data_IF_073372642683
#
_entry.id   IF_073372642683
#
_cell.length_a   1.000
_cell.length_b   1.000
_cell.length_c   1.000
_cell.angle_alpha   90.00
_cell.angle_beta   90.00
_cell.angle_gamma   90.00
#
_symmetry.space_group_name_H-M   'P 1'
#
loop_
_entity.id
_entity.type
_entity.pdbx_description
1 polymer ?
#
# COMPACT_ATOMS: atom_id res chain seq x y z
N UNK A 1 4.84 -37.10 -3.67
CA UNK A 1 6.18 -35.92 -4.15
C UNK A 1 5.37 -34.77 -4.27
N UNK A 2 5.19 -34.19 -2.95
CA UNK A 2 4.84 -32.33 -2.89
C UNK A 2 5.67 -31.28 -2.79
N UNK A 3 5.72 -30.89 -3.81
CA UNK A 3 6.54 -29.87 -3.88
C UNK A 3 6.63 -28.71 -3.14
N UNK A 4 6.51 -28.10 -2.38
CA UNK A 4 5.55 -26.85 -1.57
C UNK A 4 5.95 -25.71 -2.47
N UNK A 5 6.02 -25.14 -3.39
CA UNK A 5 5.80 -24.00 -3.91
C UNK A 5 6.07 -22.97 -3.00
N UNK A 6 6.72 -22.11 -2.58
CA UNK A 6 6.70 -21.07 -2.04
C UNK A 6 6.08 -19.78 -2.24
N UNK A 7 4.79 -19.69 -1.90
CA UNK A 7 3.99 -18.64 -3.19
C UNK A 7 5.09 -17.22 -2.15
N UNK A 8 4.99 -16.33 -2.89
CA UNK A 8 5.71 -14.94 -2.64
C UNK A 8 4.99 -14.22 -2.13
N UNK A 9 4.78 -13.90 -1.03
CA UNK A 9 3.80 -12.76 -0.43
C UNK A 9 4.07 -11.11 -0.90
N UNK A 10 3.58 -10.56 -1.55
CA UNK A 10 3.41 -9.08 -1.17
C UNK A 10 3.03 -8.42 -0.44
N UNK A 11 3.06 -7.76 0.91
CA UNK A 11 2.67 -7.73 1.50
C UNK A 11 2.26 -6.38 2.14
N UNK A 12 1.57 -5.40 1.56
CA UNK A 12 1.19 -3.92 1.93
C UNK A 12 0.32 -4.12 2.87
N UNK A 13 1.39 -3.06 4.37
CA UNK A 13 0.13 -2.81 5.30
C UNK A 13 -0.69 -1.58 4.84
N UNK A 14 -1.72 -0.92 5.22
CA UNK A 14 -2.82 -0.22 5.05
C UNK A 14 -2.04 0.60 6.60
N UNK A 15 -1.39 1.85 6.29
CA UNK A 15 -1.45 3.12 7.22
C UNK A 15 -3.12 3.43 7.39
N UNK A 16 -3.83 2.60 8.31
CA UNK A 16 -4.55 4.01 8.79
C UNK A 16 -4.42 5.09 9.19
N UNK A 17 -5.25 6.30 8.73
CA UNK A 17 -5.40 7.72 8.82
C UNK A 17 -5.98 7.89 10.10
N UNK A 18 -5.13 8.04 11.66
CA UNK A 18 -5.93 7.90 12.46
C UNK A 18 -6.25 9.70 12.25
N UNK A 19 -8.19 9.27 12.67
CA UNK A 19 -9.20 10.51 12.46
C UNK A 19 -8.74 11.37 13.62
N UNK A 20 -8.35 12.45 13.21
CA UNK A 20 -8.48 13.92 14.35
C UNK A 20 -9.42 14.62 14.17
N UNK A 21 -11.22 14.17 14.52
CA UNK A 21 -12.32 14.94 14.82
C UNK A 21 -12.29 15.74 16.54
N UNK A 22 -13.06 16.80 16.26
CA UNK A 22 -13.31 17.47 17.64
C UNK A 22 -12.38 18.15 18.95
N UNK A 23 -12.54 19.29 18.93
CA UNK A 23 -13.27 20.54 18.58
C UNK A 23 -12.45 21.75 19.19
N UNK A 24 -12.60 22.53 18.24
CA UNK A 24 -13.10 24.16 18.92
C UNK A 24 -13.15 25.41 18.05
N UNK A 25 -14.94 25.47 17.46
CA UNK A 25 -15.28 26.91 17.41
C UNK A 25 -14.57 27.70 16.74
N UNK A 26 -15.41 28.45 15.46
CA UNK A 26 -15.50 29.14 14.87
C UNK A 26 -15.25 31.00 15.27
N UNK A 27 -14.37 31.86 14.59
CA UNK A 27 -14.22 32.77 14.29
C UNK A 27 -14.00 33.53 12.90
N UNK A 28 -14.49 33.85 11.99
CA UNK A 28 -14.27 34.57 10.70
C UNK A 28 -13.06 35.94 10.88
N UNK A 29 -12.16 36.26 10.25
CA UNK A 29 -12.13 37.15 10.20
C UNK A 29 -10.77 37.48 9.16
N UNK A 30 -10.81 38.40 8.04
CA UNK A 30 -9.78 39.53 7.44
C UNK A 30 -8.59 38.53 7.48
N UNK A 31 -7.53 38.57 6.67
CA UNK A 31 -6.49 38.36 6.07
C UNK A 31 -5.77 40.25 5.92
N UNK A 32 -4.12 40.08 6.61
CA UNK A 32 -3.95 40.78 6.10
C UNK A 32 -2.18 40.13 5.47
N UNK A 33 -2.21 41.09 4.79
CA UNK A 33 -1.01 40.67 3.28
C UNK A 33 0.44 41.06 4.67
N UNK A 34 1.75 40.32 4.06
CA UNK A 34 3.28 40.90 4.17
C UNK A 34 4.10 40.22 4.99
N UNK A 35 5.12 39.28 4.09
CA UNK A 35 6.59 39.50 4.31
C UNK A 35 7.32 38.75 5.58
N UNK A 36 8.33 38.05 5.48
CA UNK A 36 9.19 37.56 5.97
C UNK A 36 9.29 37.26 7.18
N UNK A 37 9.48 35.81 7.18
CA UNK A 37 10.53 35.04 8.32
C UNK A 37 11.55 34.02 8.13
N UNK A 38 12.57 35.04 8.56
CA UNK A 38 13.61 34.29 7.96
C UNK A 38 13.91 33.16 9.18
N UNK A 39 14.41 32.31 8.25
CA UNK A 39 14.84 30.45 9.34
C UNK A 39 16.05 30.88 10.07
N UNK A 40 15.94 31.38 11.37
CA UNK A 40 17.37 31.15 12.44
C UNK A 40 17.99 29.68 12.35
N UNK A 41 18.70 29.48 11.68
CA UNK A 41 19.69 28.05 11.91
C UNK A 41 20.44 27.64 13.02
N UNK A 42 20.39 28.99 14.44
CA UNK A 42 21.38 28.88 15.39
C UNK A 42 20.88 28.14 16.68
N UNK A 43 19.37 27.93 16.44
CA UNK A 43 18.51 27.34 18.17
C UNK A 43 19.30 25.72 17.96
N UNK A 44 19.68 25.76 19.12
CA UNK A 44 19.67 24.55 19.78
C UNK A 44 19.08 23.55 19.94
N UNK A 45 18.63 22.22 19.03
CA UNK A 45 18.19 21.25 19.59
C UNK A 45 17.74 20.56 20.74
N UNK A 46 16.06 20.45 21.49
CA UNK A 46 16.25 19.86 22.43
C UNK A 46 16.92 18.77 22.86
N UNK A 47 17.42 18.21 23.90
CA UNK A 47 17.91 17.04 24.01
C UNK A 47 16.89 16.17 24.90
N UNK A 48 15.99 14.99 24.18
CA UNK A 48 14.75 13.95 24.67
C UNK A 48 15.57 13.65 26.19
N UNK A 49 15.08 13.69 27.02
CA UNK A 49 15.69 13.36 28.41
C UNK A 49 15.07 11.70 28.49
N UNK A 50 15.61 10.80 29.06
CA UNK A 50 15.42 9.59 28.95
C UNK A 50 15.27 9.17 30.22
N UNK A 51 13.42 8.97 29.82
CA UNK A 51 12.45 8.26 30.78
C UNK A 51 12.69 7.10 32.00
N UNK A 52 12.77 6.98 32.74
CA UNK A 52 13.09 5.91 33.83
C UNK A 52 12.04 4.73 33.67
N UNK A 53 12.30 3.68 33.58
CA UNK A 53 11.52 2.05 33.79
C UNK A 53 10.90 2.34 34.86
N UNK A 54 11.14 3.25 36.34
CA UNK A 54 10.72 2.57 37.21
C UNK A 54 9.49 3.50 37.75
N UNK A 55 8.16 4.23 36.76
CA UNK A 55 7.09 4.73 37.61
C UNK A 55 6.09 4.13 37.06
N UNK A 56 5.96 3.14 36.53
CA UNK A 56 4.54 2.28 36.28
C UNK A 56 4.20 1.22 37.35
N UNK A 57 4.27 0.92 38.65
CA UNK A 57 3.54 0.20 39.18
C UNK A 57 2.40 -0.24 39.15
N UNK A 58 1.81 -1.17 38.74
CA UNK A 58 0.17 -1.59 38.30
C UNK A 58 0.24 -2.07 39.57
N UNK A 59 -1.30 -1.74 40.10
CA UNK A 59 -1.72 -2.47 40.89
C UNK A 59 -2.19 -3.88 41.37
N UNK A 60 -2.03 -4.49 42.50
CA UNK A 60 -2.17 -6.05 42.13
C UNK A 60 -3.65 -6.27 42.45
N UNK A 61 -4.66 -6.72 42.07
CA UNK A 61 -5.76 -7.54 41.53
C UNK A 61 -5.42 -9.26 42.11
N UNK A 62 -6.39 -9.55 43.54
CA UNK A 62 -6.62 -11.02 43.78
C UNK A 62 -7.22 -12.17 42.89
N UNK A 63 -7.11 -13.07 43.05
CA UNK A 63 -7.92 -14.18 42.14
C UNK A 63 -9.46 -14.09 41.99
N UNK A 64 -9.68 -13.82 40.88
CA UNK A 64 -11.30 -14.25 40.61
C UNK A 64 -11.03 -15.44 40.17
N UNK A 65 -11.94 -16.54 40.83
CA UNK A 65 -12.33 -17.98 40.64
C UNK A 65 -13.44 -17.83 39.62
N UNK A 66 -13.70 -17.85 38.43
CA UNK A 66 -14.13 -17.99 37.07
C UNK A 66 -14.26 -19.29 36.53
N UNK A 67 -15.29 -20.26 36.81
CA UNK A 67 -15.22 -21.71 35.86
C UNK A 67 -14.97 -21.50 34.51
N UNK A 68 -13.55 -23.17 34.20
CA UNK A 68 -13.50 -22.94 32.98
C UNK A 68 -14.79 -23.24 31.94
N UNK A 69 -14.87 -22.10 31.19
CA UNK A 69 -15.18 -22.56 29.82
C UNK A 69 -14.35 -22.83 28.79
N UNK A 70 -13.79 -24.35 28.23
CA UNK A 70 -12.96 -24.30 27.30
C UNK A 70 -13.06 -23.80 26.12
N UNK A 71 -12.23 -22.76 25.77
CA UNK A 71 -12.55 -23.06 24.62
C UNK A 71 -11.05 -23.39 23.89
N UNK A 72 -11.12 -24.33 22.96
CA UNK A 72 -9.90 -24.89 21.76
C UNK A 72 -9.28 -23.72 21.80
N UNK A 73 -7.78 -23.88 22.02
CA UNK A 73 -6.74 -22.78 22.01
C UNK A 73 -6.66 -22.84 19.94
N UNK A 74 -6.39 -21.54 20.04
CA UNK A 74 -6.20 -21.22 18.48
C UNK A 74 -5.21 -21.34 18.28
N UNK A 75 -4.86 -22.37 16.88
CA UNK A 75 -3.61 -22.42 16.65
C UNK A 75 -2.86 -21.27 15.89
N UNK A 76 -1.66 -21.76 16.71
CA UNK A 76 -1.04 -19.95 15.86
C UNK A 76 -1.18 -20.66 14.26
N UNK A 77 -1.67 -19.28 13.55
CA UNK A 77 -1.47 -18.92 12.11
C UNK A 77 -0.14 -20.19 12.06
N UNK A 78 -0.56 -20.93 10.54
CA UNK A 78 0.31 -21.73 10.04
C UNK A 78 1.86 -20.74 9.45
N UNK A 79 2.93 -21.42 9.96
CA UNK A 79 4.15 -21.01 9.35
C UNK A 79 4.52 -20.95 7.98
N UNK A 80 3.49 -19.43 7.70
CA UNK A 80 3.88 -19.10 6.21
C UNK A 80 2.34 -18.15 5.69
N UNK A 81 1.94 -17.93 6.73
CA UNK A 81 0.78 -16.53 6.15
C UNK A 81 1.84 -15.50 6.58
N UNK A 82 1.10 -14.47 5.54
CA UNK A 82 1.65 -13.19 5.84
C UNK A 82 1.07 -12.38 6.79
N UNK A 83 2.20 -11.33 8.26
CA UNK A 83 2.24 -10.78 9.14
C UNK A 83 1.78 -11.62 10.17
N UNK A 84 1.44 -13.12 9.89
CA UNK A 84 1.25 -13.75 11.82
C UNK A 84 -0.13 -13.51 11.59
N UNK A 85 -1.05 -13.58 10.43
CA UNK A 85 -2.18 -13.16 10.38
C UNK A 85 -2.93 -14.45 9.85
N UNK A 86 -3.62 -15.00 10.12
CA UNK A 86 -4.70 -15.87 9.43
C UNK A 86 -5.20 -15.04 8.04
N UNK A 87 -5.06 -15.70 7.03
CA UNK A 87 -5.60 -15.24 5.80
C UNK A 87 -6.75 -15.82 5.23
N UNK A 88 -7.97 -15.61 4.70
CA UNK A 88 -8.28 -16.06 3.93
C UNK A 88 -9.14 -15.80 2.65
N UNK A 89 -9.66 -16.42 1.88
CA UNK A 89 -10.08 -16.12 0.76
C UNK A 89 -11.32 -15.11 1.06
N UNK A 90 -11.46 -13.74 0.27
CA UNK A 90 -12.21 -13.06 0.39
C UNK A 90 -13.88 -13.88 -0.08
N UNK A 91 -15.23 -14.09 0.46
CA UNK A 91 -15.95 -14.28 0.13
C UNK A 91 -16.94 -13.06 -1.63
N UNK A 92 -17.17 -13.76 -2.35
CA UNK A 92 -17.90 -13.32 -3.52
C UNK A 92 -18.62 -12.36 -3.19
N UNK A 93 -18.52 -10.90 -3.58
CA UNK A 93 -18.99 -9.85 -3.55
C UNK A 93 -18.05 -8.54 -3.54
N UNK A 94 -18.56 -7.40 -3.60
CA UNK A 94 -17.80 -6.16 -3.89
C UNK A 94 -16.19 -6.00 -4.22
N UNK A 95 -15.81 -7.05 -3.08
CA UNK A 95 -14.39 -6.88 -3.55
C UNK A 95 -13.64 -7.74 -5.07
N UNK A 96 -14.17 -8.88 -5.34
CA UNK A 96 -14.51 -9.31 -6.50
C UNK A 96 -14.90 -8.50 -7.74
N UNK A 97 -16.08 -7.82 -7.57
CA UNK A 97 -16.44 -6.98 -8.78
C UNK A 97 -15.43 -5.71 -8.69
N UNK A 98 -14.56 -5.44 -7.92
CA UNK A 98 -13.78 -4.60 -8.01
C UNK A 98 -12.42 -5.05 -8.20
N UNK A 99 -11.92 -5.89 -7.99
CA UNK A 99 -10.71 -6.90 -8.97
C UNK A 99 -10.80 -7.59 -10.24
N UNK A 100 -12.32 -7.94 -10.80
CA UNK A 100 -12.51 -8.23 -11.96
C UNK A 100 -12.43 -6.74 -12.65
N UNK A 101 -12.82 -6.08 -12.42
CA UNK A 101 -12.59 -4.97 -13.07
C UNK A 101 -11.12 -4.12 -12.91
N UNK A 102 -10.10 -4.31 -12.11
CA UNK A 102 -8.91 -3.91 -12.09
C UNK A 102 -7.95 -4.79 -13.15
N UNK A 103 -8.31 -6.02 -13.22
CA UNK A 103 -7.50 -7.04 -13.68
C UNK A 103 -8.27 -6.85 -15.71
N UNK A 104 -9.71 -6.83 -16.06
CA UNK A 104 -10.13 -5.99 -17.34
C UNK A 104 -9.53 -5.06 -17.75
N UNK A 105 -9.33 -3.74 -16.29
CA UNK A 105 -8.63 -2.58 -16.99
C UNK A 105 -7.00 -2.86 -16.97
N UNK A 106 -6.46 -3.95 -16.46
CA UNK A 106 -4.88 -4.21 -16.57
C UNK A 106 -4.75 -4.67 -18.28
N UNK A 107 -5.44 -5.91 -18.42
CA UNK A 107 -6.01 -6.53 -19.78
C UNK A 107 -5.58 -5.50 -20.89
N UNK A 108 -6.41 -3.85 -20.76
CA UNK A 108 -6.70 -3.28 -21.49
C UNK A 108 -5.11 -2.46 -22.07
N UNK A 109 -4.22 -2.46 -20.69
CA UNK A 109 -2.92 -1.52 -20.49
C UNK A 109 -2.05 -3.08 -21.59
N UNK A 110 -2.00 -3.95 -22.17
CA UNK A 110 -1.30 -4.58 -22.35
C UNK A 110 -0.67 -4.36 -23.87
N UNK A 111 -1.82 -4.07 -25.11
CA UNK A 111 -0.50 -3.64 -26.22
C UNK A 111 -0.19 -2.06 -25.88
N UNK A 112 -0.48 -1.02 -25.09
CA UNK A 112 0.23 0.11 -24.96
C UNK A 112 1.54 -0.57 -24.09
N UNK A 113 1.27 -1.58 -23.39
CA UNK A 113 3.10 -1.79 -22.81
C UNK A 113 3.76 -2.43 -23.73
N UNK A 114 3.27 -3.52 -24.54
CA UNK A 114 3.97 -4.29 -25.71
C UNK A 114 4.54 -3.24 -26.83
N UNK A 115 3.49 -2.07 -27.37
CA UNK A 115 4.46 -0.82 -28.00
C UNK A 115 5.50 0.32 -27.46
N UNK A 116 5.44 -0.06 -25.64
CA UNK A 116 5.93 1.33 -25.73
C UNK A 116 7.49 0.34 -25.14
N UNK A 117 7.34 -0.78 -24.82
CA UNK A 117 8.59 -1.44 -25.10
C UNK A 117 9.92 -1.72 -26.07
N UNK A 118 8.98 -1.09 -27.52
CA UNK A 118 9.76 -1.35 -28.74
C UNK A 118 9.77 0.34 -28.81
N UNK A 119 8.79 1.03 -29.00
CA UNK A 119 9.05 2.39 -29.54
C UNK A 119 9.13 3.05 -27.96
N UNK A 120 9.69 3.03 -27.29
CA UNK A 120 10.00 3.47 -26.01
C UNK A 120 9.78 5.03 -25.77
N UNK A 121 10.66 5.83 -26.80
CA UNK A 121 10.56 7.38 -26.92
C UNK A 121 9.16 8.16 -27.40
N UNK A 122 8.54 7.22 -27.78
CA UNK A 122 6.83 7.72 -28.80
C UNK A 122 5.96 7.33 -27.44
N UNK A 123 6.22 7.17 -26.30
CA UNK A 123 5.25 6.61 -25.39
C UNK A 123 4.97 8.08 -23.85
N UNK A 124 3.57 8.04 -24.00
CA UNK A 124 2.98 8.95 -22.85
C UNK A 124 4.73 8.75 -21.67
N UNK A 125 4.35 9.95 -20.79
CA UNK A 125 5.30 9.62 -19.98
C UNK A 125 5.12 8.54 -18.59
N UNK A 126 3.73 8.41 -18.74
CA UNK A 126 3.00 7.60 -17.51
C UNK A 126 3.79 6.17 -17.58
N UNK A 127 3.30 5.64 -19.19
CA UNK A 127 3.73 4.43 -19.68
C UNK A 127 5.18 4.23 -19.75
N UNK A 128 5.95 5.00 -20.34
CA UNK A 128 7.37 4.84 -20.19
C UNK A 128 8.16 4.73 -19.01
N UNK A 129 7.59 5.49 -17.79
CA UNK A 129 7.83 5.34 -16.47
C UNK A 129 7.81 3.88 -15.99
N UNK A 130 6.18 3.27 -16.53
CA UNK A 130 5.84 1.94 -15.91
C UNK A 130 6.56 1.04 -16.74
N UNK A 131 7.10 0.92 -17.75
CA UNK A 131 7.56 -0.24 -18.56
C UNK A 131 8.99 -0.20 -18.06
N UNK A 132 9.83 1.16 -17.57
CA UNK A 132 10.90 1.47 -17.00
C UNK A 132 11.25 0.87 -16.03
N UNK A 133 10.28 0.60 -14.85
CA UNK A 133 10.22 -0.28 -13.77
C UNK A 133 9.59 -1.94 -13.90
N UNK A 134 9.38 -1.92 -14.73
CA UNK A 134 9.18 -3.44 -15.56
C UNK A 134 10.10 -3.72 -16.11
N UNK A 135 11.08 -2.99 -16.94
CA UNK A 135 12.67 -3.67 -17.45
C UNK A 135 13.22 -3.53 -16.59
N UNK A 136 13.28 -2.83 -15.22
CA UNK A 136 14.22 -3.00 -14.30
C UNK A 136 14.34 -4.33 -13.46
N UNK A 137 13.11 -4.76 -12.82
CA UNK A 137 12.56 -5.78 -12.65
C UNK A 137 13.07 -7.30 -13.25
N UNK A 138 13.00 -7.22 -14.54
CA UNK A 138 13.15 -8.15 -15.14
C UNK A 138 15.02 -8.29 -14.98
N UNK A 139 15.68 -7.54 -14.60
CA UNK A 139 17.21 -7.72 -14.28
C UNK A 139 17.37 -8.36 -13.01
N UNK A 140 16.33 -8.90 -12.84
CA UNK A 140 16.95 -9.21 -11.02
C UNK A 140 15.82 -10.47 -10.99
N UNK A 141 16.30 -11.07 -9.84
CA UNK A 141 15.27 -12.37 -9.53
C UNK A 141 14.95 -12.39 -7.82
N UNK A 142 14.03 -13.46 -7.89
CA UNK A 142 13.42 -13.79 -6.42
C UNK A 142 13.43 -12.45 -5.21
N UNK A 143 13.99 -11.97 -4.37
CA UNK A 143 13.70 -10.98 -3.02
C UNK A 143 13.55 -9.86 -3.83
N UNK A 144 14.87 -9.54 -4.35
CA UNK A 144 15.51 -8.61 -4.78
C UNK A 144 14.72 -8.03 -6.30
N UNK A 145 13.82 -8.57 -6.86
CA UNK A 145 13.19 -8.11 -7.80
C UNK A 145 11.80 -7.75 -6.98
N UNK A 146 11.31 -8.06 -5.78
CA UNK A 146 9.94 -7.48 -4.98
C UNK A 146 10.75 -6.04 -4.17
N UNK A 147 11.95 -6.04 -3.73
CA UNK A 147 12.25 -4.45 -3.46
C UNK A 147 12.38 -3.76 -4.33
N UNK A 148 13.38 -4.11 -5.74
CA UNK A 148 12.97 -3.02 -6.37
C UNK A 148 11.75 -2.83 -6.75
N UNK A 149 10.44 -3.58 -7.11
CA UNK A 149 9.40 -3.37 -7.44
C UNK A 149 9.04 -2.58 -6.36
N UNK A 150 8.93 -3.19 -5.20
CA UNK A 150 8.50 -1.85 -4.19
C UNK A 150 9.09 -0.39 -4.12
N UNK A 151 10.22 -0.62 -4.05
CA UNK A 151 11.05 0.67 -3.54
C UNK A 151 10.84 1.95 -5.09
N UNK A 152 10.17 1.37 -6.26
CA UNK A 152 10.11 2.10 -7.66
C UNK A 152 8.67 2.56 -7.67
N UNK A 153 7.85 1.49 -7.15
CA UNK A 153 6.35 1.64 -7.63
C UNK A 153 6.01 2.42 -6.52
N UNK A 154 6.41 2.58 -4.99
CA UNK A 154 6.71 3.59 -4.03
C UNK A 154 7.40 4.96 -4.64
N UNK A 155 8.10 5.20 -4.96
CA UNK A 155 8.58 6.53 -5.82
C UNK A 155 7.50 6.98 -6.52
N UNK A 156 7.40 6.08 -7.42
CA UNK A 156 6.17 6.64 -8.92
C UNK A 156 5.20 7.15 -8.36
N UNK A 157 4.63 7.10 -7.42
CA UNK A 157 2.80 6.97 -6.88
C UNK A 157 3.15 8.56 -5.20
N UNK A 158 2.47 9.20 -5.04
CA UNK A 158 2.37 9.74 -4.17
C UNK A 158 0.94 9.71 -3.62
N UNK A 159 0.84 9.15 -2.25
CA UNK A 159 0.34 8.69 -0.87
C UNK A 159 -0.95 9.74 -1.25
N UNK A 160 -2.54 9.81 -1.87
CA UNK A 160 -3.30 10.62 -1.84
C UNK A 160 -4.79 9.77 -1.95
N UNK A 161 -5.78 9.60 -1.15
CA UNK A 161 -6.99 9.13 -0.91
C UNK A 161 -7.82 9.66 -2.01
N UNK A 162 -8.70 8.18 -2.18
CA UNK A 162 -9.60 8.40 -3.49
C UNK A 162 -10.64 9.38 -3.17
N UNK A 163 -10.71 9.63 -1.90
CA UNK A 163 -11.90 11.24 -1.50
C UNK A 163 -11.52 12.24 -2.09
N UNK A 164 -9.65 12.48 -1.69
CA UNK A 164 -9.34 13.20 -1.89
C UNK A 164 -9.10 13.73 -3.23
N UNK A 165 -8.90 12.55 -3.98
CA UNK A 165 -8.55 12.73 -5.58
C UNK A 165 -9.48 12.44 -6.61
N UNK A 166 -10.32 12.04 -6.42
CA UNK A 166 -11.41 11.42 -6.89
C UNK A 166 -13.06 11.77 -6.55
N UNK A 167 -13.15 12.29 -5.22
CA UNK A 167 -14.58 12.04 -4.37
C UNK A 167 -15.18 10.72 -4.54
N UNK A 168 -14.81 9.37 -4.19
CA UNK A 168 -15.07 8.59 -4.60
C UNK A 168 -14.81 7.73 -2.93
N UNK A 169 -15.05 6.83 -2.41
CA UNK A 169 -15.18 5.94 -1.17
C UNK A 169 -13.75 5.33 -1.38
N UNK A 170 -13.63 4.66 -2.21
CA UNK A 170 -12.48 3.13 -2.47
C UNK A 170 -13.41 2.86 -3.91
N UNK A 171 -12.06 3.34 -5.23
CA UNK A 171 -11.72 3.16 -5.95
C UNK A 171 -10.42 2.70 -6.50
N UNK A 172 -10.18 1.40 -6.98
CA UNK A 172 -9.27 0.67 -7.45
C UNK A 172 -8.72 1.03 -8.94
N UNK A 173 -7.58 1.45 -9.29
CA UNK A 173 -7.20 2.42 -10.39
C UNK A 173 -6.27 1.22 -10.44
N UNK A 174 -6.37 0.87 -12.19
CA UNK A 174 -5.02 0.09 -13.07
C UNK A 174 -4.01 1.22 -13.07
N UNK A 175 -2.78 0.79 -13.26
CA UNK A 175 -1.51 1.47 -13.76
C UNK A 175 -1.50 2.68 -14.40
N UNK A 176 -2.30 1.96 -15.55
CA UNK A 176 -2.37 3.11 -16.64
C UNK A 176 -4.03 2.95 -16.91
N UNK A 177 -4.62 4.62 -17.88
CA UNK A 177 -6.28 4.07 -18.26
C UNK A 177 -5.51 5.02 -19.31
N UNK A 178 -7.06 4.54 -20.32
CA UNK A 178 -7.13 4.93 -21.38
C UNK A 178 -7.76 7.01 -21.38
N UNK A 179 -7.91 7.10 -19.86
CA UNK A 179 -8.44 8.60 -19.59
C UNK A 179 -7.07 9.03 -18.79
N UNK A 180 -6.26 8.96 -18.91
CA UNK A 180 -5.16 9.22 -18.18
C UNK A 180 -5.27 8.81 -16.64
N UNK A 181 -6.17 8.29 -16.30
CA UNK A 181 -6.77 7.86 -14.61
C UNK A 181 -5.89 6.36 -13.89
N UNK A 182 -5.20 6.64 -14.42
CA UNK A 182 -4.60 5.24 -13.67
C UNK A 182 -3.62 5.65 -12.85
N UNK A 183 -3.19 4.64 -11.94
CA UNK A 183 -1.96 5.31 -10.44
C UNK A 183 -0.98 6.27 -11.52
N UNK A 184 -0.38 5.27 -11.97
CA UNK A 184 0.92 6.06 -13.20
C UNK A 184 0.70 7.03 -13.74
N UNK A 185 -0.43 7.12 -14.57
CA UNK A 185 -0.80 8.38 -15.14
C UNK A 185 -1.20 9.47 -14.23
N UNK A 186 -1.74 9.08 -13.11
CA UNK A 186 -1.78 10.40 -12.31
C UNK A 186 -0.90 10.42 -11.11
N UNK A 187 0.25 9.96 -10.78
CA UNK A 187 1.50 9.89 -10.32
C UNK A 187 0.72 9.92 -8.78
N UNK A 188 -0.89 9.05 -8.30
CA UNK A 188 -1.26 9.68 -7.27
C UNK A 188 -2.38 7.79 -7.14
N UNK A 189 -2.47 7.70 -5.54
CA UNK A 189 -3.31 6.57 -5.30
C UNK A 189 -2.68 6.26 -3.99
N UNK A 190 -3.94 5.57 -3.44
CA UNK A 190 -3.36 5.10 -1.99
C UNK A 190 -2.94 3.50 -1.99
N UNK A 191 -3.89 2.64 -0.99
CA UNK A 191 -3.05 1.37 -0.25
C UNK A 191 -3.02 0.74 -1.62
N UNK A 192 -4.14 0.36 -2.05
CA UNK A 192 -5.10 -0.55 -3.29
C UNK A 192 -3.96 -0.07 -4.81
N UNK A 193 -4.00 0.61 -4.84
CA UNK A 193 -3.55 1.29 -5.92
C UNK A 193 -1.76 1.20 -6.01
N UNK A 194 -1.26 1.15 -4.97
CA UNK A 194 0.27 0.50 -5.07
C UNK A 194 0.29 -0.50 -4.81
N UNK A 195 -0.68 -1.10 -4.20
CA UNK A 195 -0.56 -2.89 -4.29
C UNK A 195 -0.76 -3.47 -5.79
N UNK A 196 -1.87 -2.97 -6.39
CA UNK A 196 -2.02 -3.01 -8.14
C UNK A 196 -0.74 -2.78 -8.66
N UNK A 197 -0.50 -1.83 -8.62
CA UNK A 197 0.37 -1.36 -9.87
C UNK A 197 1.65 -2.56 -9.32
N UNK A 198 2.37 -2.87 -8.22
CA UNK A 198 3.74 -3.89 -7.85
C UNK A 198 2.73 -5.35 -8.89
N UNK A 199 1.61 -5.44 -8.33
CA UNK A 199 1.03 -6.96 -8.87
C UNK A 199 0.90 -7.13 -10.60
N UNK A 200 0.92 -6.09 -11.30
CA UNK A 200 0.78 -5.33 -12.47
C UNK A 200 2.23 -5.81 -13.02
N UNK A 201 3.16 -5.06 -12.23
CA UNK A 201 4.64 -5.10 -12.70
C UNK A 201 4.78 -6.63 -12.36
N UNK A 202 4.85 -7.28 -11.27
CA UNK A 202 5.36 -8.86 -11.31
C UNK A 202 4.77 -9.65 -12.64
N UNK A 203 3.93 -9.39 -12.51
CA UNK A 203 3.16 -10.79 -13.52
C UNK A 203 3.35 -9.65 -15.17
N UNK A 204 3.75 -8.82 -15.13
CA UNK A 204 4.73 -8.73 -16.47
C UNK A 204 6.18 -8.97 -16.60
N UNK A 205 6.55 -9.19 -15.38
CA UNK A 205 8.27 -10.05 -15.47
C UNK A 205 8.50 -11.58 -15.48
N UNK A 206 6.47 -12.01 -16.00
CA UNK A 206 6.18 -13.52 -15.86
C UNK A 206 6.08 -14.42 -14.69
N UNK A 207 6.00 -13.30 -13.50
CA UNK A 207 5.51 -14.51 -12.25
C UNK A 207 4.33 -14.73 -12.08
N UNK A 208 3.53 -16.08 -11.99
CA UNK A 208 2.29 -16.54 -12.29
C UNK A 208 1.79 -15.80 -10.99
N UNK A 209 0.38 -15.65 -11.61
CA UNK A 209 -0.78 -15.06 -10.79
C UNK A 209 -0.99 -15.63 -9.32
N UNK A 210 -0.72 -17.33 -9.50
CA UNK A 210 -0.93 -18.19 -7.82
C UNK A 210 0.59 -17.76 -7.05
N UNK A 211 1.65 -17.27 -7.63
CA UNK A 211 2.45 -16.60 -6.64
C UNK A 211 2.54 -15.25 -5.82
N UNK A 212 1.40 -14.69 -6.44
CA UNK A 212 1.03 -13.49 -5.86
C UNK A 212 -0.41 -13.39 -5.62
N UNK A 213 -0.71 -12.76 -4.43
CA UNK A 213 -1.90 -12.52 -4.21
C UNK A 213 -1.94 -11.02 -2.75
N UNK A 214 -2.87 -10.02 -3.26
CA UNK A 214 -3.49 -8.98 -2.73
C UNK A 214 -3.80 -9.59 -1.69
N UNK A 215 -3.82 -8.82 -0.54
CA UNK A 215 -3.95 -9.02 0.96
C UNK A 215 -4.82 -7.71 1.29
N UNK A 216 -6.00 -7.70 1.71
CA UNK A 216 -6.76 -6.46 2.14
C UNK A 216 -6.76 -7.02 3.57
N UNK A 217 -6.07 -5.98 4.29
CA UNK A 217 -5.94 -5.94 5.79
C UNK A 217 -6.43 -4.77 6.39
N UNK A 218 -6.87 -4.81 8.17
CA UNK A 218 -7.17 -4.06 8.90
C UNK A 218 -6.30 -4.04 10.12
#
# INVERSE_FOLDING_TARGET
MATWGLGLVLAVASAQSASADTLFTRAAASAPSHADAGFDLTRPKPTPTRLSLRDFALPSSGPATHPFFGQPRTEPPPLGEPFGLQTVKAPAGALWTKWDKVRADTERETPVLARCRVSFRRCPFAARHFVAVIKRAEQVEGRARLAIVNARVNAAIAYVSDMDQWHEVDRWSAPLDRRDTGAFDTGKGDCEDYAIAKYVVLRNTGMSARDLRLLVVR
#
